data_IF_249131308053
#
_entry.id   IF_249131308053
#
_cell.length_a   1.000
_cell.length_b   1.000
_cell.length_c   1.000
_cell.angle_alpha   90.00
_cell.angle_beta   90.00
_cell.angle_gamma   90.00
#
_symmetry.space_group_name_H-M   'P 1'
#
loop_
_entity.id
_entity.type
_entity.pdbx_description
1 polymer ?
#
# COMPACT_ATOMS: atom_id res chain seq x y z
N UNK A 1 14.95 21.19 -8.71
CA UNK A 1 13.66 20.98 -10.38
C UNK A 1 12.29 20.95 -9.30
N UNK A 2 11.95 21.85 -9.94
CA UNK A 2 10.24 21.87 -9.97
C UNK A 2 10.19 21.34 -11.35
N UNK A 3 9.30 20.21 -10.72
CA UNK A 3 8.74 18.96 -12.17
C UNK A 3 7.54 19.37 -12.55
N UNK A 4 7.47 20.21 -14.00
CA UNK A 4 6.23 20.41 -14.60
C UNK A 4 5.37 19.04 -14.36
N UNK A 5 4.47 19.90 -14.39
CA UNK A 5 3.01 19.28 -14.24
C UNK A 5 2.67 18.93 -15.46
N UNK A 6 2.68 17.97 -16.00
CA UNK A 6 3.07 17.27 -17.62
C UNK A 6 1.66 16.11 -17.66
N UNK A 7 1.67 15.23 -16.36
CA UNK A 7 0.21 14.59 -16.70
C UNK A 7 -0.87 14.81 -16.24
N UNK A 8 -2.18 14.51 -16.66
CA UNK A 8 -3.86 15.19 -16.68
C UNK A 8 -4.46 14.03 -15.77
N UNK A 9 -5.04 13.97 -14.85
CA UNK A 9 -5.88 13.60 -13.93
C UNK A 9 -7.47 13.82 -14.76
N UNK A 10 -7.85 13.64 -15.25
CA UNK A 10 -9.49 13.48 -16.18
C UNK A 10 -10.25 12.88 -14.89
N UNK A 11 -11.01 13.31 -14.69
CA UNK A 11 -12.40 12.62 -13.99
C UNK A 11 -13.95 12.91 -13.60
N UNK A 12 -14.86 12.38 -13.74
CA UNK A 12 -16.34 12.71 -13.62
C UNK A 12 -16.60 12.75 -11.97
N UNK A 13 -16.86 13.93 -11.63
CA UNK A 13 -17.03 14.02 -10.07
C UNK A 13 -18.83 14.58 -10.19
N UNK A 14 -19.70 13.78 -8.91
CA UNK A 14 -21.22 14.07 -8.85
C UNK A 14 -20.75 15.83 -8.43
N UNK A 15 -21.87 16.67 -8.68
CA UNK A 15 -22.09 17.79 -8.42
C UNK A 15 -22.18 17.74 -6.71
N UNK A 16 -22.48 17.16 -5.92
CA UNK A 16 -22.49 17.49 -4.53
C UNK A 16 -21.21 17.23 -3.93
N UNK A 17 -20.33 16.18 -4.47
CA UNK A 17 -18.77 15.41 -4.15
C UNK A 17 -18.00 16.84 -4.60
N UNK A 18 -18.42 17.91 -5.71
CA UNK A 18 -17.75 18.91 -6.04
C UNK A 18 -17.84 19.55 -4.92
N UNK A 19 -19.61 19.91 -4.86
CA UNK A 19 -19.33 21.33 -3.52
C UNK A 19 -18.74 20.72 -2.32
N UNK A 20 -18.34 19.47 -1.89
CA UNK A 20 -17.80 19.06 -0.57
C UNK A 20 -16.20 19.48 -0.90
N UNK A 21 -15.56 19.00 -1.97
CA UNK A 21 -14.26 19.32 -2.32
C UNK A 21 -13.85 20.86 -2.28
N UNK A 22 -14.72 21.33 -2.72
CA UNK A 22 -14.73 23.09 -2.97
C UNK A 22 -15.08 24.01 -1.74
N UNK A 23 -15.40 23.24 -0.42
CA UNK A 23 -15.64 23.53 0.83
C UNK A 23 -14.87 23.35 1.82
N UNK A 24 -13.97 21.57 1.25
CA UNK A 24 -12.75 21.38 2.06
C UNK A 24 -11.49 22.53 1.63
N UNK A 25 -11.27 22.42 0.31
CA UNK A 25 -10.43 23.80 -0.33
C UNK A 25 -10.41 24.48 0.51
N UNK A 26 -11.42 25.32 0.55
CA UNK A 26 -11.47 26.57 0.44
C UNK A 26 -11.05 26.92 2.16
N UNK A 27 -11.88 25.57 3.15
CA UNK A 27 -11.09 26.00 4.62
C UNK A 27 -9.71 25.32 4.94
N UNK A 28 -9.10 24.92 3.81
CA UNK A 28 -7.55 24.39 3.42
C UNK A 28 -6.69 26.03 3.21
N UNK A 29 -7.60 26.92 2.67
CA UNK A 29 -6.89 27.73 1.76
C UNK A 29 -6.01 27.86 0.62
N UNK A 30 -6.78 26.43 -0.12
CA UNK A 30 -5.68 26.03 -1.24
C UNK A 30 -7.01 26.44 -2.43
N UNK A 31 -6.35 26.01 -3.74
CA UNK A 31 -7.37 25.84 -4.68
C UNK A 31 -8.00 24.55 -4.57
N UNK A 32 -8.87 23.99 -5.60
CA UNK A 32 -9.56 23.03 -5.75
C UNK A 32 -8.59 21.56 -6.13
N UNK A 33 -7.73 22.04 -7.61
CA UNK A 33 -6.83 21.25 -8.19
C UNK A 33 -6.01 20.79 -7.61
N UNK A 34 -5.22 21.62 -6.45
CA UNK A 34 -4.10 21.39 -5.39
C UNK A 34 -4.62 20.22 -4.00
N UNK A 35 -6.26 20.82 -3.44
CA UNK A 35 -6.96 19.99 -2.75
C UNK A 35 -6.82 18.61 -3.60
N UNK A 36 -7.56 18.55 -4.38
CA UNK A 36 -7.54 16.96 -5.45
C UNK A 36 -6.24 15.89 -5.22
N UNK A 37 -5.66 17.03 -5.78
CA UNK A 37 -4.32 16.48 -6.27
C UNK A 37 -3.39 15.73 -4.75
N UNK A 38 -3.26 16.37 -3.58
CA UNK A 38 -2.88 16.32 -1.89
C UNK A 38 -3.71 15.49 -1.86
N UNK A 39 -5.00 15.59 -1.68
CA UNK A 39 -5.99 14.34 -1.09
C UNK A 39 -5.45 12.49 -1.78
N UNK A 40 -5.45 12.59 -2.80
CA UNK A 40 -5.44 11.83 -3.98
C UNK A 40 -3.85 10.85 -3.47
N UNK A 41 -2.94 12.22 -3.28
CA UNK A 41 -1.54 11.72 -2.84
C UNK A 41 -1.70 11.34 -1.51
N UNK A 42 -2.38 11.13 -0.63
CA UNK A 42 -2.45 11.24 0.69
C UNK A 42 -2.90 9.23 0.44
N UNK A 43 -4.15 9.38 -0.17
CA UNK A 43 -4.66 7.96 -0.30
C UNK A 43 -3.98 7.24 -0.90
N UNK A 44 -3.52 7.41 -1.95
CA UNK A 44 -2.24 6.77 -2.48
C UNK A 44 -1.81 5.92 -1.90
N UNK A 45 -0.60 6.96 -0.85
CA UNK A 45 0.12 6.74 -0.21
C UNK A 45 -0.43 5.49 0.73
N UNK A 46 -1.55 5.97 1.66
CA UNK A 46 -2.17 4.92 2.82
C UNK A 46 -2.12 4.11 2.08
N UNK A 47 -2.81 3.63 0.85
CA UNK A 47 -3.36 2.32 0.19
C UNK A 47 -2.37 1.49 -0.44
N UNK A 48 -1.18 1.87 -0.46
CA UNK A 48 0.36 1.82 -0.60
C UNK A 48 1.03 0.63 0.38
N UNK A 49 0.82 1.41 1.70
CA UNK A 49 1.23 1.52 2.56
C UNK A 49 0.15 0.51 3.28
N UNK A 50 -0.70 0.18 2.82
CA UNK A 50 -2.11 -0.81 3.87
C UNK A 50 -1.23 -1.96 2.88
N UNK A 51 -1.30 -2.20 1.85
CA UNK A 51 -0.86 -3.13 1.13
C UNK A 51 0.77 -3.89 1.63
N UNK A 52 1.46 -2.63 1.52
CA UNK A 52 2.70 -3.76 1.81
C UNK A 52 2.73 -3.89 3.17
N UNK A 53 2.62 -3.37 4.11
CA UNK A 53 3.06 -3.48 5.69
C UNK A 53 1.80 -4.50 6.46
N UNK A 54 2.83 -6.09 6.55
CA UNK A 54 1.95 -7.16 7.29
C UNK A 54 1.77 -6.39 8.76
N UNK A 55 0.60 -6.06 9.72
CA UNK A 55 0.92 -5.76 11.15
C UNK A 55 0.33 -6.65 12.17
N UNK A 56 1.07 -6.60 12.57
CA UNK A 56 1.59 -8.66 13.50
C UNK A 56 1.18 -7.44 15.36
N UNK A 57 0.28 -8.70 15.74
CA UNK A 57 0.07 -8.47 17.58
C UNK A 57 1.43 -8.94 17.67
N UNK A 58 1.63 -8.26 19.00
CA UNK A 58 2.83 -8.20 19.80
C UNK A 58 2.69 -9.61 19.81
N UNK A 59 2.00 -10.59 20.25
CA UNK A 59 2.09 -11.76 19.88
C UNK A 59 2.88 -12.73 18.73
N UNK A 60 2.13 -12.31 17.67
CA UNK A 60 2.94 -12.87 16.43
C UNK A 60 4.00 -11.74 15.68
N UNK A 61 3.83 -10.73 16.63
CA UNK A 61 5.63 -10.02 16.25
C UNK A 61 6.61 -10.59 17.28
N UNK A 62 6.33 -11.11 18.52
CA UNK A 62 7.34 -12.48 19.19
C UNK A 62 7.42 -13.62 18.57
N UNK A 63 6.25 -13.88 17.88
CA UNK A 63 6.93 -15.77 17.48
C UNK A 63 7.60 -15.19 16.24
N UNK A 64 7.24 -14.11 15.33
CA UNK A 64 8.22 -13.98 14.24
C UNK A 64 9.60 -13.92 14.27
N UNK A 65 10.14 -12.85 15.35
CA UNK A 65 11.39 -12.48 15.65
C UNK A 65 11.83 -13.88 16.65
N UNK A 66 11.61 -14.74 17.47
CA UNK A 66 11.86 -15.98 17.48
C UNK A 66 11.86 -16.55 16.46
N UNK A 67 11.31 -17.18 15.53
CA UNK A 67 11.65 -18.18 14.33
C UNK A 67 12.70 -17.46 13.21
N UNK A 68 13.02 -15.92 13.05
CA UNK A 68 13.91 -16.06 12.81
C UNK A 68 15.77 -15.72 13.73
N UNK A 69 15.59 -15.05 14.55
CA UNK A 69 16.80 -15.68 15.93
C UNK A 69 17.29 -17.22 15.86
N UNK A 70 15.98 -17.92 15.87
CA UNK A 70 16.27 -19.58 16.20
C UNK A 70 14.87 -19.70 14.96
N UNK A 71 15.84 -20.41 13.99
CA UNK A 71 14.87 -20.55 12.80
C UNK A 71 14.65 -22.07 12.93
N UNK A 72 13.49 -22.92 13.23
CA UNK A 72 13.18 -24.09 13.17
C UNK A 72 12.94 -24.78 11.82
N UNK A 73 13.87 -25.65 12.24
CA UNK A 73 14.15 -27.44 11.15
C UNK A 73 13.01 -27.14 9.88
N UNK A 74 13.26 -26.93 8.92
CA UNK A 74 11.70 -27.56 7.92
C UNK A 74 11.16 -29.10 8.31
N UNK A 75 9.87 -29.02 7.75
CA UNK A 75 9.25 -30.10 8.71
C UNK A 75 9.22 -31.11 7.39
N UNK A 76 8.80 -32.24 7.59
CA UNK A 76 9.26 -33.30 5.95
C UNK A 76 8.51 -33.13 5.01
N UNK A 77 7.22 -32.50 5.27
CA UNK A 77 6.38 -32.31 4.26
C UNK A 77 7.03 -30.63 3.81
N UNK A 78 7.91 -29.35 4.26
CA UNK A 78 8.24 -28.73 3.45
C UNK A 78 9.27 -29.09 2.39
N UNK A 79 9.88 -30.67 3.06
CA UNK A 79 11.15 -30.82 2.19
C UNK A 79 10.89 -31.40 1.02
N UNK A 80 9.45 -32.21 1.36
CA UNK A 80 8.49 -33.01 0.01
C UNK A 80 8.39 -31.95 -1.05
N UNK A 81 7.80 -30.34 -0.32
CA UNK A 81 7.10 -29.93 -1.21
C UNK A 81 8.37 -28.86 -1.62
N UNK A 82 9.84 -28.53 -1.56
CA UNK A 82 10.69 -27.82 -2.09
C UNK A 82 11.13 -29.07 -2.81
N UNK A 83 11.31 -30.12 -2.82
CA UNK A 83 11.77 -31.40 -3.67
C UNK A 83 11.09 -31.75 -5.10
N UNK A 84 9.33 -31.10 -4.81
CA UNK A 84 8.46 -30.83 -6.07
C UNK A 84 8.22 -29.23 -6.85
N UNK A 85 8.86 -28.28 -6.08
CA UNK A 85 8.83 -26.97 -7.16
C UNK A 85 10.18 -27.48 -7.61
N UNK A 86 11.18 -27.72 -7.21
CA UNK A 86 12.88 -27.91 -7.97
C UNK A 86 12.64 -28.49 -9.25
N UNK A 87 11.54 -29.57 -9.22
CA UNK A 87 10.97 -30.50 -10.06
C UNK A 87 10.31 -29.80 -11.27
N UNK A 88 9.23 -28.48 -10.87
CA UNK A 88 9.03 -27.70 -11.79
C UNK A 88 9.41 -26.53 -12.09
N UNK A 89 10.33 -25.79 -11.75
CA UNK A 89 10.76 -24.70 -12.20
C UNK A 89 12.12 -25.23 -13.24
N UNK A 90 12.78 -26.21 -13.01
CA UNK A 90 13.86 -26.88 -14.02
C UNK A 90 13.18 -26.98 -15.34
N UNK A 91 12.43 -26.87 -15.77
CA UNK A 91 11.47 -26.90 -17.48
C UNK A 91 11.46 -26.06 -18.33
#
# INVERSE_FOLDING_TARGET
MEQARSSRLETRIAPDALALVRRAAELQGRSVSDFVVAAAQAAASRAIEEAQFIRLSVEDQRAFAEAIIDPPAPSPALERAAKAHARLIIR
#
